data_IF_250874800718
#
_entry.id   IF_250874800718
#
_cell.length_a   1.000
_cell.length_b   1.000
_cell.length_c   1.000
_cell.angle_alpha   90.00
_cell.angle_beta   90.00
_cell.angle_gamma   90.00
#
_symmetry.space_group_name_H-M   'P 1'
#
loop_
_entity.id
_entity.type
_entity.pdbx_description
1 polymer ?
#
# COMPACT_ATOMS: atom_id res chain seq x y z
N UNK A 1 17.74 0.07 -13.78
CA UNK A 1 16.12 0.33 -13.38
C UNK A 1 15.30 -0.09 -14.18
N UNK A 2 14.68 -0.77 -13.59
CA UNK A 2 13.12 -1.68 -14.78
C UNK A 2 12.28 -0.75 -14.44
N UNK A 3 11.22 -0.28 -15.92
CA UNK A 3 10.14 0.27 -15.83
C UNK A 3 9.23 -0.15 -16.09
N UNK A 4 7.77 -0.42 -15.76
CA UNK A 4 6.79 -1.51 -16.51
C UNK A 4 6.01 0.20 -16.95
N UNK A 5 5.59 0.00 -18.45
CA UNK A 5 4.40 1.29 -19.03
C UNK A 5 3.35 0.19 -19.71
N UNK A 6 2.01 0.72 -19.28
CA UNK A 6 0.66 0.58 -19.73
C UNK A 6 0.61 1.38 -21.37
N UNK A 7 0.75 0.15 -22.35
CA UNK A 7 0.50 0.95 -23.72
C UNK A 7 -0.55 0.37 -24.76
N UNK A 8 -2.21 0.63 -24.56
CA UNK A 8 -3.36 0.18 -24.52
C UNK A 8 -3.35 -0.42 -25.57
N UNK A 9 -2.98 0.42 -27.13
CA UNK A 9 -2.84 -0.20 -28.23
C UNK A 9 -1.22 0.35 -29.14
N UNK A 10 -1.01 -0.58 -29.52
CA UNK A 10 0.69 0.29 -30.96
C UNK A 10 -0.32 -0.19 -32.05
N UNK A 11 0.41 1.05 -33.07
CA UNK A 11 -0.01 0.85 -34.22
C UNK A 11 1.01 -0.80 -34.67
N UNK A 12 0.07 -1.36 -36.03
CA UNK A 12 0.45 -2.33 -37.04
C UNK A 12 1.28 -1.42 -38.26
N UNK A 13 1.15 -0.22 -38.18
CA UNK A 13 1.77 0.26 -39.51
C UNK A 13 2.16 1.44 -39.55
N UNK A 14 2.43 2.51 -37.98
CA UNK A 14 2.85 3.82 -38.11
C UNK A 14 3.57 3.40 -36.32
N UNK A 15 5.01 3.97 -36.51
CA UNK A 15 5.69 3.98 -34.92
C UNK A 15 4.49 4.98 -33.72
N UNK A 16 4.96 3.98 -32.87
CA UNK A 16 4.53 5.27 -31.41
C UNK A 16 5.69 4.80 -30.89
N UNK A 17 5.55 6.59 -30.33
CA UNK A 17 6.66 7.04 -30.06
C UNK A 17 6.41 7.33 -28.61
N UNK A 18 7.72 6.48 -27.40
CA UNK A 18 7.28 6.69 -25.81
C UNK A 18 8.52 8.17 -25.72
N UNK A 19 7.92 9.05 -24.53
CA UNK A 19 8.82 9.17 -23.88
C UNK A 19 9.26 8.84 -22.59
N UNK A 20 10.83 8.67 -22.00
CA UNK A 20 10.67 8.80 -20.42
C UNK A 20 11.79 10.17 -20.14
N UNK A 21 10.89 10.98 -19.22
CA UNK A 21 11.78 11.75 -18.58
C UNK A 21 12.69 11.19 -17.57
N UNK A 22 14.15 10.93 -17.77
CA UNK A 22 15.11 10.22 -16.91
C UNK A 22 16.23 10.79 -16.41
N UNK A 23 16.16 11.17 -15.07
CA UNK A 23 17.49 11.60 -14.50
C UNK A 23 17.39 13.22 -14.02
N UNK A 24 15.97 13.10 -13.72
CA UNK A 24 15.23 14.61 -13.49
C UNK A 24 15.32 13.98 -11.58
N UNK A 25 15.79 15.14 -10.92
CA UNK A 25 15.08 14.77 -9.62
C UNK A 25 14.22 15.70 -8.83
N UNK A 26 13.62 16.57 -9.66
CA UNK A 26 12.65 17.75 -9.60
C UNK A 26 11.89 17.11 -10.27
N UNK A 27 11.27 15.97 -11.06
CA UNK A 27 10.11 15.60 -11.21
C UNK A 27 9.27 15.10 -10.16
N UNK A 28 8.10 15.87 -10.34
CA UNK A 28 6.61 14.95 -9.86
C UNK A 28 6.35 13.88 -9.68
N UNK A 29 6.47 13.04 -8.96
CA UNK A 29 5.64 11.66 -8.96
C UNK A 29 4.33 11.58 -10.01
N UNK A 30 4.59 10.79 -11.13
CA UNK A 30 3.57 10.48 -12.40
C UNK A 30 2.92 8.95 -12.51
N UNK A 31 2.43 8.73 -11.08
CA UNK A 31 1.67 7.52 -10.87
C UNK A 31 0.43 7.61 -11.12
N UNK A 32 -0.26 7.29 -11.94
CA UNK A 32 -1.82 6.51 -12.11
C UNK A 32 -2.28 6.17 -11.51
N UNK A 33 -2.07 6.46 -9.86
CA UNK A 33 -2.81 5.48 -8.88
C UNK A 33 -4.49 5.07 -9.42
N UNK A 34 -5.27 5.81 -9.83
CA UNK A 34 -6.22 4.80 -10.20
C UNK A 34 -6.60 4.19 -11.62
N UNK A 35 -5.58 4.52 -12.28
CA UNK A 35 -5.51 3.71 -13.50
C UNK A 35 -4.75 2.39 -13.02
N UNK A 36 -3.92 2.23 -12.08
CA UNK A 36 -3.45 0.96 -11.44
C UNK A 36 -4.67 0.51 -10.42
N UNK A 37 -4.81 1.19 -9.43
CA UNK A 37 -5.49 0.95 -8.18
C UNK A 37 -6.91 1.11 -8.25
N UNK A 38 -7.71 0.60 -9.01
CA UNK A 38 -9.35 1.37 -9.20
C UNK A 38 -10.45 1.36 -8.08
N UNK A 39 -11.39 1.81 -8.08
CA UNK A 39 -12.56 1.98 -6.91
C UNK A 39 -12.74 1.10 -6.36
N UNK A 40 -12.14 -0.51 -6.77
CA UNK A 40 -12.60 -1.81 -6.05
C UNK A 40 -11.48 -2.26 -4.92
N UNK A 41 -10.00 -2.03 -5.23
CA UNK A 41 -9.42 -1.99 -4.07
C UNK A 41 -9.47 -0.82 -3.09
N UNK A 42 -9.58 -1.68 -1.79
CA UNK A 42 -10.17 -0.94 -0.50
C UNK A 42 -8.48 -0.35 0.42
N UNK A 43 -7.39 -0.97 -0.36
CA UNK A 43 -5.98 -0.59 0.31
C UNK A 43 -4.89 -1.48 -0.31
N UNK A 44 -3.80 -0.85 -0.72
CA UNK A 44 -2.94 -1.74 -0.75
C UNK A 44 -1.88 -1.14 -0.51
N UNK A 45 -1.17 -1.66 0.24
CA UNK A 45 0.35 -1.27 1.23
C UNK A 45 1.57 -1.71 0.65
N UNK A 46 2.09 -1.25 -0.33
CA UNK A 46 3.56 -1.99 -0.15
C UNK A 46 4.30 -1.80 0.62
N UNK A 47 5.50 -2.78 1.25
CA UNK A 47 6.26 -2.16 2.53
C UNK A 47 7.43 -1.69 1.35
N UNK A 48 7.98 -0.39 1.40
CA UNK A 48 9.27 -0.52 0.72
C UNK A 48 10.99 -1.29 1.34
N UNK A 49 11.39 -1.58 0.26
CA UNK A 49 12.64 -2.14 0.52
C UNK A 49 13.36 -0.50 1.31
N UNK A 50 13.91 -0.85 2.33
CA UNK A 50 14.84 0.53 3.44
C UNK A 50 14.68 0.23 4.69
N UNK A 51 15.85 1.15 5.14
CA UNK A 51 15.71 1.27 6.91
C UNK A 51 14.77 1.73 7.87
N UNK A 52 13.61 2.10 6.80
CA UNK A 52 12.83 2.76 7.63
C UNK A 52 11.02 2.01 7.01
N UNK A 53 10.33 1.40 7.94
CA UNK A 53 9.27 1.29 7.82
C UNK A 53 8.43 2.15 7.71
N UNK A 54 7.88 2.10 6.37
CA UNK A 54 6.52 3.05 6.04
C UNK A 54 5.39 2.22 5.59
N UNK A 55 3.91 2.06 6.24
CA UNK A 55 2.88 1.57 6.02
C UNK A 55 2.08 2.26 4.76
N UNK A 56 2.68 2.86 3.99
CA UNK A 56 1.67 3.75 2.86
C UNK A 56 0.45 2.94 2.07
N UNK A 57 -0.69 3.26 2.01
CA UNK A 57 -1.62 3.08 0.97
C UNK A 57 -1.67 3.79 -0.28
N UNK A 58 -1.21 2.62 -0.99
CA UNK A 58 -0.97 3.14 -2.39
C UNK A 58 -2.85 3.65 -3.43
N UNK A 59 -3.13 3.10 -2.76
CA UNK A 59 -4.57 3.57 -3.38
C UNK A 59 -4.85 5.49 -3.34
N UNK A 60 -6.25 5.56 -3.57
CA UNK A 60 -6.75 6.92 -3.45
C UNK A 60 -7.77 7.14 -2.37
N UNK A 61 -7.89 6.11 -1.28
CA UNK A 61 -8.18 5.87 -0.04
C UNK A 61 -7.48 6.43 1.40
N UNK A 62 -6.15 6.41 0.78
CA UNK A 62 -5.37 6.89 1.89
C UNK A 62 -5.30 6.65 3.00
N UNK A 63 -5.58 5.10 3.34
CA UNK A 63 -5.86 4.51 4.67
C UNK A 63 -4.37 4.15 5.27
N UNK A 64 -3.74 5.20 5.68
CA UNK A 64 -2.31 4.50 5.54
C UNK A 64 -2.11 4.03 7.13
N UNK A 65 -1.21 2.72 7.15
CA UNK A 65 -1.38 2.26 8.33
C UNK A 65 -0.41 3.06 9.26
N UNK A 66 -0.43 2.72 10.82
CA UNK A 66 -0.03 2.97 12.18
C UNK A 66 0.81 1.95 12.24
N UNK A 67 1.92 2.16 12.40
CA UNK A 67 3.34 1.23 12.93
C UNK A 67 3.62 1.40 14.47
N UNK A 68 3.16 0.14 14.77
CA UNK A 68 3.55 0.38 16.84
C UNK A 68 4.29 -0.87 16.80
N UNK A 69 4.52 -1.28 18.45
CA UNK A 69 5.24 -2.17 19.14
C UNK A 69 6.16 -2.69 18.58
N UNK A 70 7.56 -1.42 18.07
CA UNK A 70 8.56 -1.45 17.80
C UNK A 70 8.88 -2.79 16.56
N UNK A 71 7.96 -2.05 15.40
CA UNK A 71 7.65 -3.24 14.04
C UNK A 71 8.87 -2.42 13.02
N UNK A 72 10.04 -2.85 12.84
CA UNK A 72 11.02 -2.39 11.76
C UNK A 72 10.90 -3.11 10.42
N UNK A 73 11.67 -2.26 9.29
CA UNK A 73 11.87 -2.81 8.40
C UNK A 73 12.68 -4.07 8.21
N UNK A 74 12.40 -4.68 7.16
CA UNK A 74 13.08 -6.04 6.80
C UNK A 74 13.67 -6.06 5.79
N UNK A 75 14.34 -7.19 4.88
CA UNK A 75 14.17 -7.68 3.62
C UNK A 75 13.05 -8.17 3.46
N UNK A 76 12.24 -8.26 2.57
CA UNK A 76 11.61 -8.83 1.86
C UNK A 76 11.53 -10.19 0.71
N UNK A 77 10.97 -11.44 0.35
CA UNK A 77 11.14 -11.91 -1.12
C UNK A 77 10.93 -10.87 -1.62
N UNK A 78 10.17 -10.52 -1.86
CA UNK A 78 9.93 -9.26 -3.01
C UNK A 78 10.07 -7.84 -1.92
N UNK A 79 10.67 -7.06 -2.36
CA UNK A 79 11.32 -5.79 -2.29
C UNK A 79 11.17 -5.75 -0.40
N UNK A 80 10.63 -5.06 0.69
CA UNK A 80 10.66 -4.77 1.54
C UNK A 80 9.81 -5.25 2.09
N UNK A 81 9.94 -5.52 3.56
CA UNK A 81 9.35 -6.87 4.32
C UNK A 81 8.84 -5.80 5.68
N UNK A 82 8.10 -5.90 6.73
CA UNK A 82 7.72 -5.85 8.16
C UNK A 82 9.12 -6.82 9.07
N UNK A 83 9.58 -6.44 10.64
CA UNK A 83 9.46 -7.70 11.29
C UNK A 83 8.50 -7.60 12.41
N UNK A 84 7.88 -8.40 13.22
CA UNK A 84 6.73 -8.86 13.77
C UNK A 84 7.20 -9.19 14.46
N UNK A 85 8.70 -9.81 15.38
CA UNK A 85 9.31 -10.40 16.48
C UNK A 85 8.97 -10.39 17.47
N UNK A 86 7.93 -9.52 17.87
CA UNK A 86 7.15 -9.60 19.05
C UNK A 86 5.49 -9.35 19.31
N UNK A 87 5.25 -9.42 20.90
CA UNK A 87 3.64 -9.82 21.00
C UNK A 87 3.30 -8.25 20.05
N UNK A 88 3.64 -7.04 20.63
CA UNK A 88 2.59 -6.05 20.00
C UNK A 88 2.77 -4.97 18.83
N UNK A 89 3.89 -6.03 18.29
CA UNK A 89 4.37 -5.39 16.55
C UNK A 89 2.86 -5.34 15.73
N UNK A 90 2.53 -4.12 15.08
CA UNK A 90 1.45 -4.18 14.38
C UNK A 90 1.54 -3.26 13.21
N UNK A 91 0.99 -3.23 12.05
CA UNK A 91 0.89 -1.78 11.12
C UNK A 91 -1.10 -2.19 11.38
N UNK A 92 -1.58 -1.38 11.95
CA UNK A 92 -3.18 -0.89 11.81
C UNK A 92 -3.06 0.00 10.97
N UNK A 93 -4.49 -0.80 9.64
CA UNK A 93 -4.73 0.24 9.00
C UNK A 93 -5.83 0.91 8.79
N UNK A 94 -6.42 0.86 10.15
CA UNK A 94 -7.53 1.43 10.36
C UNK A 94 -8.97 0.27 10.54
N UNK A 95 -9.75 -0.06 11.72
CA UNK A 95 -10.87 -0.63 11.55
C UNK A 95 -12.14 0.09 10.72
N UNK A 96 -12.65 -0.31 9.59
CA UNK A 96 -14.06 0.19 9.51
C UNK A 96 -14.85 0.10 11.15
N UNK A 97 -15.23 1.01 11.86
CA UNK A 97 -15.95 0.99 12.95
C UNK A 97 -16.54 -0.36 13.47
N UNK A 98 -16.32 -1.11 14.14
CA UNK A 98 -16.61 -2.65 14.75
C UNK A 98 -17.59 -2.43 15.01
N UNK A 99 -19.05 -2.72 14.46
CA UNK A 99 -20.43 -2.98 14.95
C UNK A 99 -20.24 -3.52 16.15
N UNK A 100 -20.07 -2.50 17.31
CA UNK A 100 -20.33 -3.23 18.56
C UNK A 100 -21.08 -4.23 18.67
N UNK A 101 -21.21 -5.35 18.68
CA UNK A 101 -21.75 -6.09 19.06
C UNK A 101 -22.25 -5.79 20.58
N UNK A 102 -23.54 -5.33 20.92
CA UNK A 102 -23.98 -5.45 22.45
C UNK A 102 -23.28 -6.40 23.20
N UNK A 103 -22.61 -5.70 24.53
CA UNK A 103 -22.53 -6.89 25.19
C UNK A 103 -23.72 -7.19 25.91
N UNK A 104 -23.77 -9.24 25.69
CA UNK A 104 -24.77 -9.58 26.14
C UNK A 104 -24.73 -9.49 28.03
N UNK A 105 -25.21 -8.78 28.51
CA UNK A 105 -25.66 -8.78 29.70
C UNK A 105 -26.42 -9.91 30.67
N UNK A 106 -25.36 -10.93 30.69
CA UNK A 106 -25.73 -11.92 31.51
C UNK A 106 -27.14 -11.28 32.69
N UNK A 107 -28.14 -12.22 32.13
CA UNK A 107 -29.09 -11.98 32.93
C UNK A 107 -28.73 -13.80 33.92
N UNK A 108 -28.72 -12.94 35.45
CA UNK A 108 -28.43 -14.05 36.07
C UNK A 108 -29.83 -15.26 36.59
N UNK A 109 -29.73 -15.77 36.42
CA UNK A 109 -31.17 -16.93 36.63
C UNK A 109 -30.75 -17.11 38.65
N UNK A 110 -31.73 -16.58 38.94
CA UNK A 110 -31.78 -17.22 40.66
C UNK A 110 -32.09 -18.44 40.47
#
# INVERSE_FOLDING_TARGET
MIAWVQVPAVSPTSDTTLYVNYGNASAADQQSITGTWDSNYKGVWHLPNGATLAGNDSTFNANNGAISGSTTATSGQVDGAASFAGTTNAIDTGRAPRRSLPSHSRIPMG
#
